data_IF_671445898372
#
_entry.id   IF_671445898372
#
_cell.length_a   1.000
_cell.length_b   1.000
_cell.length_c   1.000
_cell.angle_alpha   90.00
_cell.angle_beta   90.00
_cell.angle_gamma   90.00
#
_symmetry.space_group_name_H-M   'P 1'
#
loop_
_entity.id
_entity.type
_entity.pdbx_description
1 polymer ?
#
# COMPACT_ATOMS: atom_id res chain seq x y z
N UNK A 1 4.53 -12.86 2.17
CA UNK A 1 5.54 -12.18 2.96
C UNK A 1 7.00 -12.08 1.71
N UNK A 2 8.21 -11.39 2.84
CA UNK A 2 9.08 -11.07 1.74
C UNK A 2 9.55 -12.93 1.59
N UNK A 3 9.47 -13.39 2.28
CA UNK A 3 10.50 -14.99 2.21
C UNK A 3 9.43 -15.75 1.54
N UNK A 4 8.40 -15.37 1.20
CA UNK A 4 7.73 -16.36 0.57
C UNK A 4 7.71 -15.55 -1.65
N UNK A 5 8.11 -14.44 -1.24
CA UNK A 5 8.18 -13.60 -2.69
C UNK A 5 9.99 -13.86 -3.29
N UNK A 6 10.05 -14.16 -2.03
CA UNK A 6 11.89 -14.54 -2.33
C UNK A 6 11.94 -15.89 -2.97
N UNK A 7 11.41 -16.88 -2.11
CA UNK A 7 11.36 -18.41 -3.01
C UNK A 7 10.97 -18.26 -4.11
N UNK A 8 9.86 -17.37 -4.80
CA UNK A 8 9.00 -17.51 -5.86
C UNK A 8 10.06 -17.40 -7.05
N UNK A 9 11.30 -16.29 -6.58
CA UNK A 9 12.44 -16.37 -7.15
C UNK A 9 13.77 -16.87 -7.17
N UNK A 10 13.42 -18.05 -6.86
CA UNK A 10 14.54 -18.96 -6.05
C UNK A 10 15.68 -18.36 -5.44
N UNK A 11 15.61 -17.72 -4.66
CA UNK A 11 16.07 -17.07 -3.84
C UNK A 11 15.83 -17.76 -2.45
N UNK A 12 16.98 -18.14 -1.61
CA UNK A 12 17.13 -18.57 -0.34
C UNK A 12 16.91 -17.66 0.69
N UNK A 13 15.66 -17.82 1.53
CA UNK A 13 15.88 -17.15 2.52
C UNK A 13 15.50 -17.86 4.03
N UNK A 14 16.53 -17.30 5.08
CA UNK A 14 15.68 -17.71 6.84
C UNK A 14 14.68 -16.79 7.13
N UNK A 15 14.93 -17.66 8.38
CA UNK A 15 13.62 -17.12 9.31
C UNK A 15 13.68 -15.59 9.69
N UNK A 16 14.48 -14.89 9.13
CA UNK A 16 14.53 -13.50 9.61
C UNK A 16 13.82 -12.34 9.39
N UNK A 17 13.47 -13.03 7.68
CA UNK A 17 12.43 -12.35 7.24
C UNK A 17 11.02 -12.35 6.98
N UNK A 18 10.91 -13.55 8.34
CA UNK A 18 9.33 -14.34 8.02
C UNK A 18 8.16 -13.19 8.57
N UNK A 19 8.62 -12.53 9.16
CA UNK A 19 7.72 -11.97 9.56
C UNK A 19 7.60 -9.69 8.83
N UNK A 20 8.15 -10.07 7.50
CA UNK A 20 8.37 -8.85 6.71
C UNK A 20 7.36 -8.88 5.84
N UNK A 21 6.53 -8.20 5.50
CA UNK A 21 5.37 -7.83 4.31
C UNK A 21 6.22 -6.63 3.35
N UNK A 22 6.11 -7.05 1.68
CA UNK A 22 6.35 -6.85 0.92
C UNK A 22 4.82 -6.41 0.18
N UNK A 23 4.71 -5.51 -0.74
CA UNK A 23 4.14 -5.20 -2.06
C UNK A 23 5.14 -5.51 -3.05
N UNK A 24 4.35 -6.51 -3.96
CA UNK A 24 5.22 -6.97 -5.09
C UNK A 24 4.29 -6.73 -6.29
N UNK A 25 4.77 -5.67 -7.09
CA UNK A 25 4.87 -5.06 -8.50
C UNK A 25 4.42 -6.18 -9.37
N UNK A 26 3.47 -5.64 -10.55
CA UNK A 26 3.49 -6.50 -11.62
C UNK A 26 4.96 -6.66 -12.58
N UNK A 27 5.96 -6.04 -12.42
CA UNK A 27 7.07 -6.05 -12.99
C UNK A 27 8.23 -6.94 -12.28
N UNK A 28 7.16 -7.24 -10.84
CA UNK A 28 8.48 -8.10 -9.94
C UNK A 28 9.49 -7.15 -8.69
N UNK A 29 9.31 -6.26 -8.79
CA UNK A 29 9.63 -5.28 -7.71
C UNK A 29 8.96 -5.76 -6.77
N UNK A 30 10.12 -5.85 -5.50
CA UNK A 30 9.75 -5.98 -3.76
C UNK A 30 10.07 -4.71 -3.19
N UNK A 31 8.63 -3.93 -2.94
CA UNK A 31 8.61 -3.43 -2.03
C UNK A 31 8.29 -3.44 -0.57
N UNK A 32 8.82 -3.00 0.56
CA UNK A 32 8.55 -3.60 2.03
C UNK A 32 7.61 -2.62 2.39
N UNK A 33 6.73 -2.69 3.64
CA UNK A 33 5.66 -2.02 3.70
C UNK A 33 6.11 -2.10 5.23
N UNK A 34 6.24 -0.28 5.75
CA UNK A 34 6.35 0.20 6.70
C UNK A 34 5.28 -0.89 7.58
N UNK A 35 5.14 -0.92 8.90
CA UNK A 35 4.50 -1.38 9.62
C UNK A 35 3.73 -0.35 10.67
N UNK A 36 3.25 0.99 10.05
CA UNK A 36 2.82 1.95 10.42
C UNK A 36 0.83 1.83 10.66
N UNK A 37 0.45 3.10 10.98
CA UNK A 37 -1.18 2.99 11.52
C UNK A 37 -1.91 2.04 10.12
N UNK A 38 -1.58 2.17 8.87
CA UNK A 38 -2.19 1.44 8.04
C UNK A 38 -1.39 0.37 7.13
N UNK A 39 -0.38 0.53 7.12
CA UNK A 39 0.62 -0.64 6.92
C UNK A 39 0.29 -1.97 7.69
N UNK A 40 0.21 -2.13 8.92
CA UNK A 40 -0.01 -2.95 10.37
C UNK A 40 -1.14 -3.85 9.61
N UNK A 41 -2.20 -3.70 9.24
CA UNK A 41 -3.33 -4.48 8.38
C UNK A 41 -2.70 -5.31 7.57
N UNK A 42 -1.24 -5.28 7.25
CA UNK A 42 -1.58 -6.37 6.27
C UNK A 42 -0.35 -6.89 7.10
N UNK A 43 0.42 -6.88 8.39
CA UNK A 43 1.25 -7.75 8.85
C UNK A 43 0.45 -8.39 10.23
N UNK A 44 -0.94 -7.52 10.57
CA UNK A 44 -2.00 -8.38 11.63
C UNK A 44 -2.77 -9.73 11.09
N UNK A 45 -3.58 -9.19 9.82
CA UNK A 45 -4.79 -9.74 8.63
C UNK A 45 -3.88 -10.36 7.67
N UNK A 46 -4.05 -11.70 7.75
CA UNK A 46 -3.66 -12.69 6.69
C UNK A 46 -4.45 -12.22 5.24
N UNK A 47 -6.14 -12.19 5.22
CA UNK A 47 -6.80 -11.44 4.20
C UNK A 47 -6.36 -10.87 3.58
N UNK A 48 -5.33 -9.93 4.19
CA UNK A 48 -5.00 -9.13 3.39
C UNK A 48 -3.73 -9.46 2.42
N UNK A 49 -3.48 -10.41 2.43
CA UNK A 49 -2.20 -10.33 1.55
C UNK A 49 -2.39 -11.72 0.65
N UNK A 50 -1.38 -11.74 -0.48
CA UNK A 50 -1.65 -12.08 -1.46
C UNK A 50 -2.89 -12.16 -2.25
N UNK A 51 -3.64 -10.99 -2.18
CA UNK A 51 -4.60 -10.44 -3.02
C UNK A 51 -4.05 -9.07 -3.99
N UNK A 52 -4.91 -9.11 -5.31
CA UNK A 52 -4.38 -7.61 -5.65
C UNK A 52 -4.67 -6.51 -5.22
N UNK A 53 -4.06 -5.61 -5.08
CA UNK A 53 -4.24 -4.14 -4.20
C UNK A 53 -3.64 -3.65 -5.42
N UNK A 54 -4.11 -2.53 -4.70
CA UNK A 54 -3.10 -0.95 -5.17
C UNK A 54 -3.23 -0.18 -3.53
N UNK A 55 -1.95 0.25 -3.65
CA UNK A 55 -1.65 1.59 -2.54
C UNK A 55 -0.95 2.67 -3.05
N UNK A 56 -1.92 3.55 -1.86
CA UNK A 56 -1.41 4.88 -2.04
C UNK A 56 -0.46 5.34 -1.04
N UNK A 57 0.76 5.62 -1.02
CA UNK A 57 1.49 6.11 -0.19
C UNK A 57 2.76 7.12 0.12
N UNK A 58 3.53 7.05 0.75
CA UNK A 58 4.15 7.90 0.49
C UNK A 58 5.95 7.00 0.11
N UNK A 59 6.76 7.31 -1.04
CA UNK A 59 7.58 6.77 -1.12
C UNK A 59 8.97 7.83 -0.83
N UNK A 60 9.64 7.97 0.24
CA UNK A 60 10.89 8.59 0.58
C UNK A 60 11.92 8.54 0.16
N UNK A 61 12.94 9.78 -0.12
CA UNK A 61 14.19 9.69 -1.13
C UNK A 61 15.13 8.94 -0.41
N UNK A 62 15.65 7.80 -0.20
CA UNK A 62 16.65 7.28 0.25
C UNK A 62 15.95 6.27 1.63
N UNK A 63 14.94 5.92 1.73
CA UNK A 63 14.03 4.82 2.14
C UNK A 63 13.65 3.92 1.37
N UNK A 64 13.67 2.66 1.76
CA UNK A 64 13.55 1.74 0.60
C UNK A 64 12.14 0.91 1.08
N UNK A 65 11.32 1.51 2.03
CA UNK A 65 10.17 1.12 2.59
C UNK A 65 9.05 2.05 1.65
N UNK A 66 7.83 1.66 1.22
CA UNK A 66 6.39 1.87 1.36
C UNK A 66 5.68 2.30 2.74
N UNK A 67 4.96 3.69 3.36
CA UNK A 67 4.19 4.29 4.15
C UNK A 67 2.82 4.15 3.55
N UNK A 68 2.09 3.16 3.82
CA UNK A 68 0.59 3.72 3.08
C UNK A 68 0.12 4.48 3.77
N UNK A 69 -1.05 4.84 3.09
CA UNK A 69 -1.45 5.87 3.57
C UNK A 69 -3.53 5.24 2.82
N UNK A 70 -3.65 4.91 1.92
CA UNK A 70 -4.91 4.26 1.08
C UNK A 70 -4.60 2.73 1.16
N UNK A 71 -5.77 1.80 1.39
CA UNK A 71 -5.67 0.17 0.59
C UNK A 71 -6.78 0.14 -0.22
N UNK A 72 -6.46 -0.15 -1.41
CA UNK A 72 -7.47 -0.53 -2.37
C UNK A 72 -7.47 -1.80 -2.81
N UNK A 73 -8.21 -2.51 -2.73
CA UNK A 73 -8.54 -4.05 -2.94
C UNK A 73 -9.04 -4.17 -4.50
N UNK A 74 -8.55 -4.79 -5.47
CA UNK A 74 -9.41 -4.71 -7.21
C UNK A 74 -9.51 -6.23 -7.31
N UNK A 75 -9.80 -6.80 -6.14
CA UNK A 75 -10.18 -8.43 -6.35
C UNK A 75 -11.47 -8.93 -6.97
N UNK A 76 -12.54 -7.33 -6.75
CA UNK A 76 -14.03 -7.78 -6.71
C UNK A 76 -14.49 -7.21 -7.95
N UNK A 77 -15.30 -7.76 -8.97
CA UNK A 77 -16.05 -7.50 -10.22
C UNK A 77 -17.48 -6.59 -9.60
N UNK A 78 -17.76 -6.09 -10.15
CA UNK A 78 -19.17 -5.20 -10.60
C UNK A 78 -19.71 -6.11 -11.23
N UNK A 79 -20.92 -6.48 -10.61
CA UNK A 79 -22.23 -8.05 -11.20
C UNK A 79 -22.87 -6.66 -12.43
N UNK A 80 -22.79 -5.64 -12.41
CA UNK A 80 -23.55 -4.71 -13.53
C UNK A 80 -22.69 -4.01 -14.50
N UNK A 81 -21.88 -4.20 -14.41
CA UNK A 81 -20.33 -3.54 -15.10
C UNK A 81 -19.66 -4.58 -15.85
N UNK A 82 -19.33 -5.78 -15.00
CA UNK A 82 -18.21 -7.20 -15.73
C UNK A 82 -17.13 -6.30 -15.35
N UNK A 83 -16.70 -5.22 -14.79
CA UNK A 83 -15.43 -4.83 -14.38
C UNK A 83 -15.33 -4.88 -12.84
N UNK A 84 -13.28 -4.95 -13.41
CA UNK A 84 -13.04 -4.89 -11.55
C UNK A 84 -13.54 -3.46 -11.28
N UNK A 85 -13.95 -3.61 -9.73
CA UNK A 85 -14.18 -1.92 -9.45
C UNK A 85 -13.34 -2.09 -8.03
N UNK A 86 -12.48 -0.77 -7.80
CA UNK A 86 -11.71 -0.48 -7.13
C UNK A 86 -12.43 -0.31 -5.65
N UNK A 87 -12.07 -0.93 -4.71
CA UNK A 87 -12.85 -1.28 -3.07
C UNK A 87 -12.02 -0.03 -2.49
N UNK A 88 -12.28 0.61 -1.75
CA UNK A 88 -11.42 1.12 -0.29
C UNK A 88 -11.76 0.36 0.70
N UNK A 89 -10.83 -0.11 1.44
CA UNK A 89 -10.77 -1.15 2.30
C UNK A 89 -10.13 -0.05 3.86
N UNK A 90 -11.22 -0.50 4.72
CA UNK A 90 -10.69 -0.17 6.30
C UNK A 90 -11.43 -1.38 6.63
N UNK A 91 -11.27 -0.72 8.21
CA UNK A 91 -11.97 -1.43 9.35
C UNK A 91 -13.14 -0.53 9.64
N UNK A 92 -14.28 -0.96 10.34
CA UNK A 92 -14.86 -0.59 10.72
C UNK A 92 -16.10 -0.53 12.19
N UNK A 93 -16.28 0.55 12.72
CA UNK A 93 -16.88 0.17 14.06
C UNK A 93 -18.01 0.70 13.91
N UNK A 94 -19.08 -0.31 13.69
CA UNK A 94 -20.83 -0.05 13.48
C UNK A 94 -21.22 0.31 14.66
N UNK A 95 -20.49 0.92 15.85
CA UNK A 95 -21.47 1.50 16.98
C UNK A 95 -20.76 2.73 16.92
N UNK A 96 -19.85 3.43 16.65
CA UNK A 96 -19.15 4.35 16.93
C UNK A 96 -19.27 5.42 15.35
N UNK A 97 -19.74 4.38 13.92
CA UNK A 97 -19.70 4.80 12.70
C UNK A 97 -18.50 5.46 12.00
N UNK A 98 -17.12 4.96 12.68
CA UNK A 98 -15.91 5.51 12.49
C UNK A 98 -14.82 4.54 11.88
N UNK A 99 -14.10 4.79 11.01
CA UNK A 99 -13.08 3.98 10.29
C UNK A 99 -11.71 3.77 11.00
N UNK A 100 -11.37 2.11 11.23
CA UNK A 100 -10.19 2.13 11.59
C UNK A 100 -9.34 1.26 10.93
N UNK A 101 -8.04 1.41 11.05
CA UNK A 101 -6.54 1.18 10.05
C UNK A 101 -5.99 -0.03 10.21
N UNK A 102 -6.15 -0.36 11.80
CA UNK A 102 -5.45 -1.77 11.74
C UNK A 102 -6.70 -2.80 12.95
N UNK A 103 -6.17 -3.87 13.25
CA UNK A 103 -7.16 -5.00 13.84
C UNK A 103 -6.23 -4.66 15.05
N UNK A 104 -7.97 -3.73 16.32
CA UNK A 104 -7.97 -3.90 17.29
C UNK A 104 -9.01 -3.41 17.86
N UNK A 105 -9.86 -2.98 19.35
CA UNK A 105 -11.08 -2.54 19.69
C UNK A 105 -10.70 -1.09 19.30
N UNK A 106 -12.12 -0.82 18.53
CA UNK A 106 -12.61 0.29 18.56
C UNK A 106 -12.03 1.36 19.53
N UNK A 107 -11.18 2.47 19.17
CA UNK A 107 -10.61 3.73 20.38
C UNK A 107 -11.86 4.69 20.69
N UNK A 108 -12.94 4.31 20.51
CA UNK A 108 -14.12 5.60 21.22
C UNK A 108 -14.47 4.53 22.29
N UNK A 109 -15.55 3.54 21.07
CA UNK A 109 -16.44 2.46 22.25
C UNK A 109 -16.01 1.30 22.48
N UNK A 110 -14.43 1.15 22.21
CA UNK A 110 -13.84 -0.24 22.51
C UNK A 110 -14.90 -1.49 21.83
N UNK A 111 -15.32 -1.50 21.42
CA UNK A 111 -16.43 -2.38 19.88
C UNK A 111 -15.48 -3.04 19.35
N UNK A 112 -15.95 -3.95 19.12
CA UNK A 112 -15.60 -4.82 18.03
C UNK A 112 -15.23 -3.94 16.48
N UNK A 113 -14.97 -4.34 15.63
CA UNK A 113 -14.82 -3.71 14.34
C UNK A 113 -14.26 -4.97 13.17
N UNK A 114 -15.26 -4.67 12.07
CA UNK A 114 -15.07 -5.58 11.13
C UNK A 114 -14.58 -4.76 9.35
N UNK A 115 -14.01 -5.79 8.30
CA UNK A 115 -13.42 -5.33 6.88
C UNK A 115 -14.57 -4.65 6.82
N UNK A 116 -14.46 -3.28 5.71
CA UNK A 116 -15.61 -2.74 5.18
C UNK A 116 -14.56 -2.39 3.80
N UNK A 117 -15.29 -3.05 2.66
CA UNK A 117 -14.85 -2.60 1.39
C UNK A 117 -16.20 -1.58 0.89
N UNK A 118 -15.89 -0.45 0.54
CA UNK A 118 -16.38 0.82 -0.24
C UNK A 118 -16.50 0.89 -1.82
N UNK A 119 -16.92 0.50 -2.63
CA UNK A 119 -16.49 1.30 -4.23
C UNK A 119 -15.91 2.92 -4.14
N UNK A 120 -14.97 3.06 -4.02
CA UNK A 120 -14.85 4.01 -4.50
C UNK A 120 -12.96 4.45 -5.54
N UNK A 121 -13.31 5.10 -6.05
CA UNK A 121 -11.84 5.91 -6.55
C UNK A 121 -10.56 6.42 -6.01
N UNK A 122 -9.24 6.52 -6.62
CA UNK A 122 -8.60 7.02 -6.52
C UNK A 122 -9.11 8.65 -6.18
N UNK A 123 -8.59 9.49 -4.45
CA UNK A 123 -9.08 10.32 -4.69
C UNK A 123 -8.21 11.72 -5.86
N UNK A 124 -8.95 12.98 -6.19
CA UNK A 124 -8.81 13.66 -7.23
C UNK A 124 -7.30 14.24 -7.31
N UNK A 125 -6.90 14.27 -5.56
CA UNK A 125 -5.61 14.50 -5.79
C UNK A 125 -4.18 14.03 -5.84
N UNK A 126 -4.83 12.42 -5.90
CA UNK A 126 -3.82 11.76 -6.15
C UNK A 126 -3.64 11.35 -7.77
N UNK A 127 -2.66 12.04 -8.51
CA UNK A 127 -2.56 12.19 -9.84
C UNK A 127 -1.59 10.55 -10.35
N UNK A 128 -2.27 9.82 -11.09
CA UNK A 128 -1.78 8.71 -11.82
C UNK A 128 0.09 8.73 -12.38
N UNK A 129 0.14 10.31 -12.87
CA UNK A 129 0.86 10.89 -13.65
C UNK A 129 2.20 11.06 -13.20
N UNK A 130 2.94 10.34 -12.46
CA UNK A 130 4.58 10.29 -12.29
C UNK A 130 5.42 10.05 -13.39
N UNK A 131 5.20 10.83 -14.36
CA UNK A 131 6.27 11.00 -15.03
C UNK A 131 7.63 11.27 -14.26
N UNK A 132 8.48 10.44 -14.28
CA UNK A 132 9.95 11.38 -13.65
C UNK A 132 9.82 12.45 -13.93
N UNK A 133 10.16 13.83 -13.44
CA UNK A 133 10.57 14.92 -13.94
C UNK A 133 12.18 14.24 -14.26
N UNK A 134 12.39 14.97 -15.73
CA UNK A 134 13.38 14.84 -16.02
C UNK A 134 14.45 15.88 -15.46
N UNK A 135 15.39 15.73 -15.14
CA UNK A 135 16.37 16.87 -14.17
C UNK A 135 17.10 17.79 -15.00
N UNK A 136 15.97 19.23 -14.78
CA UNK A 136 16.85 20.04 -14.78
C UNK A 136 17.82 19.96 -15.60
N UNK A 137 18.15 20.80 -16.66
CA UNK A 137 20.09 20.44 -17.29
C UNK A 137 20.58 21.10 -15.94
N UNK A 138 22.00 20.93 -16.13
CA UNK A 138 22.52 21.76 -15.00
C UNK A 138 22.72 23.23 -15.79
N UNK A 139 22.65 24.03 -15.07
CA UNK A 139 23.02 25.25 -15.12
C UNK A 139 24.42 25.64 -15.77
N UNK A 140 25.21 26.32 -16.69
CA UNK A 140 25.81 26.22 -17.51
C UNK A 140 26.81 27.22 -16.21
N UNK A 141 27.77 27.02 -15.56
CA UNK A 141 28.62 27.65 -14.85
C UNK A 141 28.68 29.28 -15.75
N UNK A 142 28.57 30.34 -14.89
CA UNK A 142 29.18 31.44 -14.87
C UNK A 142 30.23 31.85 -14.42
N UNK A 143 31.09 31.10 -14.64
CA UNK A 143 32.46 31.50 -14.30
C UNK A 143 33.77 31.13 -15.32
N UNK A 144 33.31 31.82 -16.33
CA UNK A 144 35.18 32.16 -17.25
C UNK A 144 34.50 33.49 -18.00
N UNK A 145 35.26 34.31 -17.24
CA UNK A 145 35.56 35.97 -17.70
C UNK A 145 37.07 35.66 -17.82
N UNK A 146 38.23 36.33 -18.91
CA UNK A 146 39.14 36.49 -18.40
C UNK A 146 40.37 37.26 -17.45
#
# INVERSE_FOLDING_TARGET
>A
MLGDALKRRGVKSTDEFAKQVVLETPGGELIPIVPDWRGRAFYQDKRLRNRPVELVGYRRRGIPYLQVLMVFTIDREDKRQKKTVRQYFDYWCDICSIPMYEIKRCECCQGPIRMRFQPRGLPSYIRTDAKPKAKPPASPNRDASP
#
